data_IF_356167132708
#
_entry.id   IF_356167132708
#
_cell.length_a   1.000
_cell.length_b   1.000
_cell.length_c   1.000
_cell.angle_alpha   90.00
_cell.angle_beta   90.00
_cell.angle_gamma   90.00
#
_symmetry.space_group_name_H-M   'P 1'
#
loop_
_entity.id
_entity.type
_entity.pdbx_description
1 polymer ?
#
# COMPACT_ATOMS: atom_id res chain seq x y z
N UNK A 1 18.47 -0.10 41.09
CA UNK A 1 17.28 0.42 41.55
C UNK A 1 15.87 0.06 41.41
N UNK A 2 15.59 -0.30 42.55
CA UNK A 2 14.32 -0.81 42.50
C UNK A 2 13.22 0.37 42.60
N UNK A 3 12.11 0.36 41.95
CA UNK A 3 11.19 1.39 42.06
C UNK A 3 10.32 0.69 43.37
N UNK A 4 9.66 2.04 44.37
CA UNK A 4 8.87 1.80 45.77
C UNK A 4 7.45 1.01 44.95
N UNK A 5 7.22 0.11 45.86
CA UNK A 5 5.76 -0.09 45.69
C UNK A 5 4.74 0.91 45.75
N UNK A 6 3.98 1.26 45.00
CA UNK A 6 2.58 1.69 45.18
C UNK A 6 3.04 3.69 44.58
N UNK A 7 4.59 3.05 43.79
CA UNK A 7 4.61 4.59 42.85
C UNK A 7 3.55 4.91 42.25
N UNK A 8 4.00 6.56 42.06
CA UNK A 8 2.66 6.98 41.05
C UNK A 8 3.34 5.78 39.11
N UNK A 9 2.15 5.93 38.44
CA UNK A 9 2.55 5.28 37.40
C UNK A 9 2.79 6.29 36.29
N UNK A 10 3.47 6.37 35.51
CA UNK A 10 3.82 7.06 34.33
C UNK A 10 5.93 6.79 34.47
N UNK A 11 5.66 8.31 33.73
CA UNK A 11 7.31 8.61 33.31
C UNK A 11 7.77 9.30 34.34
N UNK A 12 9.25 8.86 35.20
CA UNK A 12 9.62 9.00 35.96
C UNK A 12 11.25 9.81 35.74
N UNK A 13 11.96 10.54 36.33
CA UNK A 13 13.14 11.00 36.13
C UNK A 13 13.91 10.86 37.50
N UNK A 14 15.05 10.29 37.07
CA UNK A 14 16.47 10.18 38.04
C UNK A 14 17.40 11.06 38.01
N UNK A 15 17.59 11.93 38.77
CA UNK A 15 18.54 12.98 38.75
C UNK A 15 19.88 12.94 39.95
N UNK A 16 21.03 12.64 39.62
CA UNK A 16 21.83 12.96 40.59
C UNK A 16 22.25 14.64 41.43
N UNK A 17 21.95 14.25 42.72
CA UNK A 17 21.97 15.81 43.07
C UNK A 17 23.42 16.27 43.37
N UNK A 18 23.47 17.77 42.44
CA UNK A 18 24.63 18.67 42.17
C UNK A 18 25.45 17.86 40.97
N UNK A 19 25.17 17.52 40.11
CA UNK A 19 25.70 17.13 38.72
C UNK A 19 24.73 17.03 37.52
N UNK A 20 25.05 17.21 36.69
CA UNK A 20 24.17 17.44 35.33
C UNK A 20 24.28 15.83 34.75
N UNK A 21 23.12 15.72 35.22
CA UNK A 21 22.80 13.85 34.63
C UNK A 21 21.36 13.59 35.08
N UNK A 22 20.19 13.19 34.09
CA UNK A 22 19.36 12.61 34.36
C UNK A 22 18.79 11.37 33.50
N UNK A 23 18.62 10.27 33.71
CA UNK A 23 17.48 9.32 32.82
C UNK A 23 15.96 9.19 33.67
N UNK A 24 15.61 8.85 32.47
CA UNK A 24 14.02 8.21 32.31
C UNK A 24 13.44 7.14 32.46
N UNK A 25 12.98 6.80 33.09
CA UNK A 25 11.95 4.91 32.98
C UNK A 25 10.71 5.59 33.21
N UNK A 26 9.88 4.76 32.68
CA UNK A 26 8.63 4.26 32.70
C UNK A 26 8.22 3.50 34.03
N UNK A 27 6.87 3.81 34.57
CA UNK A 27 6.71 2.24 35.79
C UNK A 27 5.13 2.59 35.04
N UNK A 28 5.14 0.62 35.30
CA UNK A 28 3.42 0.65 34.45
C UNK A 28 2.89 -0.74 35.42
N UNK A 29 2.16 -0.32 35.81
CA UNK A 29 1.29 -2.02 35.96
C UNK A 29 1.57 -2.82 34.98
N UNK A 30 2.02 -3.76 35.35
CA UNK A 30 2.35 -4.88 33.78
C UNK A 30 0.67 -5.80 34.45
N UNK A 31 -0.69 -5.40 33.69
CA UNK A 31 -1.53 -6.53 34.51
C UNK A 31 -1.45 -7.15 32.68
N UNK A 32 -1.47 -8.62 32.73
CA UNK A 32 -1.47 -9.74 31.67
C UNK A 32 -2.94 -9.67 31.22
N UNK A 33 -2.67 -9.41 29.58
CA UNK A 33 -4.04 -9.26 28.64
C UNK A 33 -4.89 -10.68 28.46
N UNK A 34 -6.05 -10.60 28.61
CA UNK A 34 -6.87 -11.20 28.53
C UNK A 34 -7.39 -11.85 27.87
N UNK A 35 -7.34 -11.11 26.78
CA UNK A 35 -7.78 -11.05 25.35
C UNK A 35 -7.19 -10.26 24.10
N UNK A 36 -7.02 -10.72 22.49
CA UNK A 36 -6.59 -10.00 22.12
C UNK A 36 -7.79 -9.91 20.82
N UNK A 37 -7.52 -8.44 19.98
CA UNK A 37 -8.44 -8.43 18.94
C UNK A 37 -7.75 -8.17 17.83
N UNK A 38 -8.37 -8.93 16.56
CA UNK A 38 -7.65 -9.25 14.89
C UNK A 38 -8.72 -8.55 14.30
N UNK A 39 -8.74 -7.87 13.22
CA UNK A 39 -9.14 -7.30 12.32
C UNK A 39 -9.26 -7.97 10.84
N UNK A 40 -9.99 -8.65 10.14
CA UNK A 40 -9.83 -9.69 9.06
C UNK A 40 -10.56 -8.87 8.32
N UNK A 41 -9.70 -8.86 6.75
CA UNK A 41 -9.91 -7.65 5.71
C UNK A 41 -10.47 -8.71 4.35
N UNK A 42 -11.71 -8.35 3.78
CA UNK A 42 -12.13 -9.10 2.34
C UNK A 42 -10.78 -9.26 1.75
N UNK A 43 -10.80 -10.22 1.14
CA UNK A 43 -9.85 -10.94 -0.03
C UNK A 43 -9.76 -10.21 -1.28
N UNK A 44 -11.30 -10.15 -1.63
CA UNK A 44 -11.74 -9.81 -2.78
C UNK A 44 -11.05 -8.04 -2.27
N UNK A 45 -10.59 -7.04 -3.38
CA UNK A 45 -10.73 -5.31 -2.97
C UNK A 45 -11.58 -5.15 -3.10
N UNK A 46 -12.85 -4.29 -2.93
CA UNK A 46 -13.29 -3.41 -2.95
C UNK A 46 -12.86 -1.63 -4.16
N UNK A 47 -13.63 -1.39 -4.89
CA UNK A 47 -13.91 -0.80 -5.38
C UNK A 47 -14.46 0.92 -4.93
N UNK A 48 -14.02 1.72 -5.39
CA UNK A 48 -13.80 3.18 -4.80
C UNK A 48 -15.25 3.22 -5.16
N UNK A 49 -16.27 4.13 -3.94
CA UNK A 49 -17.52 3.82 -4.03
C UNK A 49 -18.28 2.86 -3.59
N UNK A 50 -17.71 1.73 -3.43
CA UNK A 50 -18.52 0.35 -2.92
C UNK A 50 -18.07 0.41 -1.08
N UNK A 51 -19.02 -1.05 -0.91
CA UNK A 51 -19.24 -0.99 1.01
C UNK A 51 -17.97 -2.18 1.02
N UNK A 52 -17.31 -1.51 2.08
CA UNK A 52 -16.06 -2.53 2.78
C UNK A 52 -16.20 -2.88 3.86
N UNK A 53 -16.39 -3.98 3.83
CA UNK A 53 -16.64 -4.97 5.63
C UNK A 53 -15.81 -5.92 5.94
N UNK A 54 -15.27 -5.15 7.25
CA UNK A 54 -14.11 -6.16 7.79
C UNK A 54 -14.41 -6.76 9.12
N UNK A 55 -14.30 -8.18 9.36
CA UNK A 55 -14.40 -8.50 10.65
C UNK A 55 -13.87 -8.65 11.45
N UNK A 56 -13.87 -7.98 12.63
CA UNK A 56 -13.41 -7.68 13.75
C UNK A 56 -13.78 -8.88 14.79
N UNK A 57 -12.37 -9.39 15.38
CA UNK A 57 -12.60 -11.01 16.38
C UNK A 57 -12.11 -10.59 17.59
N UNK A 58 -12.65 -10.52 18.49
CA UNK A 58 -11.94 -10.67 19.90
C UNK A 58 -12.11 -12.51 20.64
N UNK A 59 -10.79 -12.24 20.82
CA UNK A 59 -10.59 -13.76 21.66
C UNK A 59 -9.71 -13.93 22.74
N UNK A 60 -10.25 -14.56 23.88
CA UNK A 60 -9.64 -14.62 24.60
C UNK A 60 -8.19 -15.67 24.46
N UNK A 61 -7.11 -15.56 25.21
CA UNK A 61 -5.55 -16.08 24.94
C UNK A 61 -5.81 -17.83 25.27
N UNK A 62 -6.81 -17.87 25.69
CA UNK A 62 -7.47 -19.24 26.26
C UNK A 62 -8.30 -20.35 24.81
N UNK A 63 -8.24 -18.98 24.11
CA UNK A 63 -9.18 -19.72 23.18
C UNK A 63 -10.41 -19.44 22.78
N UNK A 64 -11.27 -18.53 23.83
CA UNK A 64 -12.54 -18.66 24.18
C UNK A 64 -12.95 -17.61 23.86
N UNK A 65 -13.71 -17.47 22.50
CA UNK A 65 -14.49 -16.14 22.53
C UNK A 65 -15.01 -14.84 23.07
N UNK A 66 -14.93 -13.73 22.95
CA UNK A 66 -15.43 -12.30 23.85
C UNK A 66 -16.28 -11.88 23.54
N UNK A 67 -17.71 -12.91 24.16
CA UNK A 67 -19.03 -12.68 23.69
C UNK A 67 -19.67 -10.86 24.57
N UNK A 68 -20.62 -10.37 23.36
CA UNK A 68 -21.11 -8.96 24.36
C UNK A 68 -20.01 -7.85 24.68
N UNK A 69 -18.56 -7.71 23.70
CA UNK A 69 -17.68 -6.54 24.32
C UNK A 69 -18.11 -5.60 23.56
N UNK A 70 -18.11 -4.63 24.46
CA UNK A 70 -18.46 -3.44 23.65
C UNK A 70 -17.15 -3.09 22.45
N UNK A 71 -17.35 -2.61 20.98
CA UNK A 71 -16.72 -1.99 20.08
C UNK A 71 -16.85 -1.10 19.46
N UNK A 72 -16.09 0.03 19.69
CA UNK A 72 -16.12 0.94 19.51
C UNK A 72 -15.08 1.39 18.05
N UNK A 73 -14.95 2.24 16.77
CA UNK A 73 -14.43 1.65 15.24
C UNK A 73 -14.29 3.32 15.33
N UNK A 74 -13.28 3.66 14.33
CA UNK A 74 -13.33 5.11 13.15
C UNK A 74 -12.55 3.94 12.02
N UNK A 75 -12.52 4.99 11.08
CA UNK A 75 -12.00 4.93 9.64
C UNK A 75 -11.52 5.67 9.00
N UNK A 76 -10.28 6.05 8.66
CA UNK A 76 -9.53 7.43 8.28
C UNK A 76 -9.48 6.68 6.98
N UNK A 77 -9.36 7.65 6.11
CA UNK A 77 -8.65 7.85 4.72
C UNK A 77 -7.42 8.57 4.52
N UNK A 78 -6.43 8.59 3.74
CA UNK A 78 -5.48 9.10 3.62
C UNK A 78 -5.09 8.88 2.18
N UNK A 79 -4.96 10.41 1.38
CA UNK A 79 -4.66 9.70 -0.42
C UNK A 79 -3.11 9.37 -0.35
N UNK A 80 -2.80 8.53 -1.11
CA UNK A 80 -1.55 8.43 -1.31
C UNK A 80 -1.09 8.35 -2.82
N UNK A 81 -0.45 9.00 -3.60
CA UNK A 81 0.32 9.35 -4.46
C UNK A 81 1.46 8.20 -5.07
N UNK A 82 1.23 7.99 -6.49
CA UNK A 82 2.40 7.26 -7.41
C UNK A 82 3.12 7.83 -7.09
N UNK A 83 4.55 7.34 -7.33
CA UNK A 83 6.19 7.89 -6.87
C UNK A 83 6.33 8.64 -8.53
N UNK A 84 5.82 8.40 -9.35
CA UNK A 84 6.22 9.41 -10.42
C UNK A 84 5.66 10.92 -10.08
N UNK A 85 4.33 10.91 -9.22
CA UNK A 85 3.85 12.05 -9.58
C UNK A 85 4.70 12.91 -8.81
N UNK A 86 6.06 12.72 -7.55
CA UNK A 86 6.80 13.28 -7.38
C UNK A 86 8.14 13.69 -8.12
N UNK A 87 7.75 13.54 -9.42
CA UNK A 87 8.70 14.22 -10.19
C UNK A 87 8.28 15.56 -11.56
N UNK A 88 6.76 15.39 -10.65
CA UNK A 88 5.76 16.59 -11.54
C UNK A 88 6.13 17.95 -11.19
N UNK A 89 7.15 18.82 -11.73
CA UNK A 89 6.98 19.85 -10.36
C UNK A 89 6.29 20.80 -10.66
N UNK A 90 4.98 20.94 -11.36
CA UNK A 90 3.64 21.35 -11.78
C UNK A 90 2.39 21.45 -10.66
N UNK A 91 2.74 19.78 -10.01
CA UNK A 91 2.17 19.40 -9.23
C UNK A 91 2.53 19.74 -8.02
N UNK A 92 1.32 21.04 -7.13
CA UNK A 92 1.73 21.29 -6.27
C UNK A 92 1.45 19.99 -5.25
N UNK A 93 2.69 20.01 -3.87
CA UNK A 93 2.39 18.69 -3.09
C UNK A 93 1.12 18.68 -2.28
N UNK A 94 0.49 17.86 -3.39
CA UNK A 94 -1.32 17.66 -2.27
C UNK A 94 -0.68 17.35 -0.57
N UNK A 95 -1.20 18.13 -0.17
CA UNK A 95 -1.48 17.75 1.36
C UNK A 95 -1.64 16.31 1.48
N UNK A 96 -1.39 15.46 1.39
CA UNK A 96 -1.97 14.13 1.80
C UNK A 96 -2.89 14.39 3.64
N UNK A 97 -4.15 15.06 3.58
CA UNK A 97 -4.77 14.91 5.02
C UNK A 97 -5.38 13.55 5.11
N UNK A 98 -4.96 13.28 6.51
CA UNK A 98 -5.93 12.10 6.75
C UNK A 98 -7.50 13.15 7.18
N UNK A 99 -8.37 12.12 7.03
CA UNK A 99 -9.97 12.42 7.00
C UNK A 99 -10.68 11.41 7.57
N UNK A 100 -11.13 11.40 8.77
CA UNK A 100 -12.25 10.38 9.60
C UNK A 100 -13.64 10.50 8.44
N UNK A 101 -13.64 9.34 8.15
CA UNK A 101 -14.77 8.96 7.07
C UNK A 101 -16.31 8.48 7.79
N UNK A 102 -15.88 7.41 8.75
CA UNK A 102 -16.74 7.04 9.19
C UNK A 102 -16.41 6.42 10.86
N UNK A 103 -17.27 6.02 12.14
CA UNK A 103 -17.13 5.65 12.89
C UNK A 103 -18.34 4.86 13.78
N UNK A 104 -18.76 4.30 14.47
CA UNK A 104 -19.60 3.71 15.36
C UNK A 104 -19.28 2.47 16.30
N UNK A 105 -20.38 2.18 16.89
CA UNK A 105 -20.27 1.25 18.23
C UNK A 105 -20.98 0.18 17.47
N UNK A 106 -20.84 -0.81 18.40
CA UNK A 106 -21.05 -1.85 18.05
C UNK A 106 -20.91 -3.01 19.18
N UNK A 107 -21.41 -4.60 19.41
CA UNK A 107 -20.83 -5.07 20.22
C UNK A 107 -20.53 -6.99 19.63
N UNK A 108 -19.55 -7.62 20.00
CA UNK A 108 -19.31 -8.62 19.79
C UNK A 108 -20.37 -9.69 19.84
N UNK A 109 -20.51 -10.20 18.93
CA UNK A 109 -21.91 -11.73 18.87
C UNK A 109 -20.87 -12.72 19.72
N UNK A 110 -22.05 -14.19 20.10
CA UNK A 110 -21.65 -15.17 20.47
C UNK A 110 -20.00 -15.99 20.04
N UNK A 111 -19.76 -15.84 18.73
CA UNK A 111 -18.99 -15.94 18.62
C UNK A 111 -17.23 -14.80 18.82
N UNK A 112 -17.70 -14.07 19.74
CA UNK A 112 -16.58 -12.94 19.76
C UNK A 112 -16.53 -12.51 18.75
N UNK A 113 -17.12 -12.10 17.36
CA UNK A 113 -16.45 -11.15 16.48
C UNK A 113 -18.03 -10.16 15.78
N UNK A 114 -17.57 -9.21 15.49
CA UNK A 114 -18.33 -8.14 14.57
C UNK A 114 -17.91 -7.36 13.25
N UNK A 115 -19.05 -7.63 13.22
CA UNK A 115 -18.70 -6.61 11.67
C UNK A 115 -18.91 -5.17 11.15
N UNK A 116 -17.71 -4.39 10.73
CA UNK A 116 -17.70 -2.93 10.64
C UNK A 116 -18.18 -3.07 9.11
N UNK A 117 -18.79 -1.81 8.69
CA UNK A 117 -19.12 -2.00 7.39
C UNK A 117 -18.64 -0.40 7.42
N UNK A 118 -18.20 0.37 5.89
CA UNK A 118 -17.99 1.58 5.91
C UNK A 118 -17.59 2.10 3.63
N UNK A 119 -18.24 2.60 3.55
CA UNK A 119 -18.21 2.88 1.80
C UNK A 119 -16.61 3.62 1.66
N UNK A 120 -16.39 3.07 0.42
CA UNK A 120 -14.59 3.64 0.32
C UNK A 120 -14.73 4.73 -0.40
N UNK A 121 -15.19 6.05 0.11
CA UNK A 121 -15.35 7.39 -0.90
C UNK A 121 -13.96 7.59 -0.71
N UNK A 122 -13.99 8.20 -2.72
CA UNK A 122 -13.02 9.24 -2.78
C UNK A 122 -12.61 10.38 -2.07
N UNK A 123 -11.46 11.04 -2.51
CA UNK A 123 -10.76 12.25 -2.19
C UNK A 123 -11.80 13.18 -3.07
N UNK A 124 -12.85 13.91 -3.36
CA UNK A 124 -13.23 14.67 -4.53
C UNK A 124 -12.11 16.07 -4.70
N UNK A 125 -11.34 16.21 -3.95
CA UNK A 125 -10.15 17.48 -3.63
C UNK A 125 -8.96 17.12 -4.72
N UNK A 126 -8.75 15.67 -4.72
CA UNK A 126 -7.72 15.16 -5.07
C UNK A 126 -8.28 14.62 -7.33
N UNK A 127 -7.37 15.19 -7.88
CA UNK A 127 -7.74 14.62 -9.38
C UNK A 127 -7.86 13.10 -9.80
N UNK A 128 -8.46 12.71 -10.19
CA UNK A 128 -8.36 11.12 -10.73
C UNK A 128 -7.37 10.78 -11.69
N UNK A 129 -6.79 11.98 -12.32
CA UNK A 129 -5.68 12.04 -13.62
C UNK A 129 -4.20 11.99 -12.46
N UNK A 130 -4.47 11.78 -11.22
CA UNK A 130 -3.22 10.97 -10.49
C UNK A 130 -3.15 10.02 -10.17
N UNK A 131 -4.23 8.99 -10.36
CA UNK A 131 -4.48 7.83 -10.38
C UNK A 131 -4.07 7.53 -8.99
N UNK A 132 -5.05 8.64 -7.56
CA UNK A 132 -4.20 8.34 -6.08
C UNK A 132 -4.98 6.84 -5.88
N UNK A 133 -4.36 6.36 -4.50
CA UNK A 133 -4.72 5.25 -3.69
C UNK A 133 -5.34 5.91 -2.51
N UNK A 134 -6.33 5.26 -1.95
CA UNK A 134 -6.97 5.62 -1.02
C UNK A 134 -6.59 4.63 0.64
N UNK A 135 -5.72 5.04 1.33
CA UNK A 135 -5.09 3.90 2.82
C UNK A 135 -6.42 4.47 3.44
N UNK A 136 -7.42 3.35 3.81
CA UNK A 136 -8.09 3.55 4.58
C UNK A 136 -7.92 2.86 5.98
N UNK A 137 -7.78 3.31 7.32
CA UNK A 137 -7.35 3.15 8.16
C UNK A 137 -8.19 2.61 9.49
N UNK A 138 -8.25 1.66 9.38
CA UNK A 138 -9.53 0.96 9.92
C UNK A 138 -8.66 0.96 11.83
N UNK A 139 -9.86 1.46 12.81
CA UNK A 139 -9.18 1.22 14.16
C UNK A 139 -10.53 0.62 14.76
N UNK A 140 -10.38 -0.40 15.84
CA UNK A 140 -11.23 -1.12 16.40
C UNK A 140 -10.85 -1.59 17.98
N UNK A 141 -11.26 -0.65 18.46
CA UNK A 141 -11.28 -0.67 19.93
C UNK A 141 -12.41 -1.58 20.65
N UNK A 142 -11.83 -3.27 21.20
CA UNK A 142 -12.94 -3.69 22.01
C UNK A 142 -13.00 -3.75 23.32
N UNK A 143 -13.78 -3.44 24.47
CA UNK A 143 -13.56 -3.13 25.89
C UNK A 143 -14.64 -4.75 26.51
N UNK A 144 -13.76 -5.37 26.59
CA UNK A 144 -14.83 -6.74 27.69
C UNK A 144 -15.34 -6.27 28.52
N UNK A 145 -16.28 -6.76 29.57
CA UNK A 145 -17.07 -6.90 30.72
C UNK A 145 -16.00 -6.57 31.76
N UNK A 146 -15.25 -6.70 31.63
CA UNK A 146 -14.18 -6.42 32.89
C UNK A 146 -13.54 -5.29 32.86
N UNK A 147 -13.73 -4.03 31.91
CA UNK A 147 -13.15 -3.48 31.43
C UNK A 147 -11.74 -2.58 30.96
N UNK A 148 -11.42 -4.14 30.65
CA UNK A 148 -10.34 -4.07 29.53
C UNK A 148 -10.17 -3.59 28.10
N UNK A 149 -9.97 -2.73 27.82
CA UNK A 149 -10.10 -2.73 25.91
C UNK A 149 -8.31 -3.09 25.66
N UNK A 150 -8.67 -3.75 24.23
CA UNK A 150 -7.98 -3.90 23.28
C UNK A 150 -7.91 -3.53 21.63
N UNK A 151 -7.29 -2.87 21.50
CA UNK A 151 -7.16 -2.24 19.80
C UNK A 151 -6.71 -2.97 19.08
N UNK A 152 -6.77 -3.03 17.76
CA UNK A 152 -6.29 -3.34 17.01
C UNK A 152 -6.79 -2.25 15.37
N UNK A 153 -5.62 -1.98 15.13
CA UNK A 153 -5.29 -1.35 13.99
C UNK A 153 -5.35 -2.01 12.26
N UNK A 154 -6.31 -2.02 11.33
CA UNK A 154 -5.89 -2.64 9.87
C UNK A 154 -6.15 -1.85 8.83
N UNK A 155 -4.97 -1.57 7.41
CA UNK A 155 -5.32 -1.16 6.60
C UNK A 155 -6.21 -1.35 5.15
N UNK A 156 -6.85 -1.00 4.90
CA UNK A 156 -7.20 -1.47 3.44
C UNK A 156 -6.80 -0.18 2.51
N UNK A 157 -6.09 -1.16 1.27
CA UNK A 157 -6.02 0.60 -0.01
C UNK A 157 -7.01 -0.31 -1.15
N UNK A 158 -8.11 1.15 -1.74
CA UNK A 158 -8.85 0.93 -2.35
C UNK A 158 -8.08 2.36 -3.50
N UNK A 159 -8.23 2.19 -5.07
CA UNK A 159 -7.54 2.78 -5.99
C UNK A 159 -8.71 2.90 -7.18
N UNK A 160 -9.01 4.07 -7.91
CA UNK A 160 -9.08 3.78 -9.38
C UNK A 160 -9.19 2.37 -9.77
N UNK A 161 -8.06 1.70 -9.72
CA UNK A 161 -7.90 0.40 -10.53
C UNK A 161 -7.38 -0.26 -8.94
N UNK A 162 -7.55 -1.80 -9.20
CA UNK A 162 -7.60 -2.69 -7.93
C UNK A 162 -5.99 -3.41 -8.24
N UNK A 163 -5.40 -3.74 -10.04
CA UNK A 163 -4.18 -3.95 -9.75
C UNK A 163 -3.29 -3.07 -9.71
N UNK A 164 -1.49 -3.24 -9.79
CA UNK A 164 -0.64 -2.51 -10.06
C UNK A 164 0.34 -3.34 -10.70
N UNK A 165 0.82 -2.93 -12.06
CA UNK A 165 1.56 -3.59 -12.83
C UNK A 165 3.27 -3.00 -12.81
N UNK A 166 4.46 -3.71 -12.50
CA UNK A 166 5.68 -3.08 -12.99
C UNK A 166 6.75 -4.16 -13.91
N UNK A 167 7.08 -3.52 -14.68
CA UNK A 167 7.98 -4.14 -15.85
C UNK A 167 9.59 -3.93 -15.11
N UNK A 168 10.54 -4.93 -15.14
CA UNK A 168 12.23 -4.62 -15.03
C UNK A 168 12.44 -5.21 -15.95
N UNK A 169 13.70 -4.73 -16.28
CA UNK A 169 14.52 -5.37 -17.62
C UNK A 169 15.89 -4.63 -17.29
N UNK A 170 16.66 -5.24 -18.16
CA UNK A 170 18.41 -4.68 -18.12
C UNK A 170 18.38 -3.37 -18.49
N UNK A 171 19.15 -2.56 -17.98
CA UNK A 171 18.89 -1.10 -19.12
C UNK A 171 20.20 -1.17 -20.02
N UNK A 172 21.24 -2.08 -19.94
CA UNK A 172 22.31 -2.27 -21.32
C UNK A 172 22.27 -3.86 -21.70
N UNK A 173 22.44 -4.03 -22.91
CA UNK A 173 22.09 -5.93 -22.91
C UNK A 173 23.35 -5.39 -24.43
N UNK A 174 24.58 -6.66 -24.30
CA UNK A 174 25.55 -6.85 -25.74
C UNK A 174 24.25 -7.51 -26.76
N UNK A 175 24.97 -7.24 -27.86
CA UNK A 175 24.46 -7.24 -29.20
C UNK A 175 24.51 -8.56 -29.65
N UNK A 176 23.71 -9.79 -29.34
CA UNK A 176 22.99 -10.77 -29.23
C UNK A 176 22.71 -11.61 -28.63
N UNK A 177 22.70 -11.25 -27.30
CA UNK A 177 22.10 -11.42 -26.04
C UNK A 177 20.72 -10.95 -25.84
N UNK A 178 20.48 -12.18 -25.23
CA UNK A 178 18.34 -12.34 -24.97
C UNK A 178 17.88 -11.74 -23.88
N UNK A 179 17.40 -10.46 -24.43
CA UNK A 179 16.58 -9.78 -23.50
C UNK A 179 15.86 -10.47 -22.69
N UNK A 180 15.94 -10.41 -21.02
CA UNK A 180 15.10 -11.19 -19.88
C UNK A 180 14.52 -9.87 -18.97
N UNK A 181 13.25 -9.66 -19.10
CA UNK A 181 12.80 -9.06 -18.28
C UNK A 181 11.51 -9.40 -17.80
N UNK A 182 11.14 -9.30 -16.32
CA UNK A 182 10.28 -9.79 -15.61
C UNK A 182 9.24 -8.75 -15.46
N UNK A 183 8.16 -9.08 -15.33
CA UNK A 183 6.62 -8.40 -14.98
C UNK A 183 6.35 -9.05 -13.85
N UNK A 184 5.82 -8.08 -12.73
CA UNK A 184 4.89 -8.03 -11.40
C UNK A 184 3.41 -7.48 -11.72
N UNK A 185 2.76 -8.35 -11.11
CA UNK A 185 1.26 -7.85 -10.47
C UNK A 185 0.88 -7.86 -9.57
N UNK A 186 0.44 -6.67 -8.87
CA UNK A 186 0.27 -6.93 -7.45
C UNK A 186 -0.99 -6.19 -6.87
N UNK A 187 -1.41 -6.66 -5.77
CA UNK A 187 -2.91 -5.70 -5.48
C UNK A 187 -2.10 -4.27 -4.65
N UNK A 188 -3.34 -3.76 -4.67
CA UNK A 188 -2.66 -2.51 -3.68
C UNK A 188 -2.14 -2.40 -2.61
N UNK A 189 -2.68 -3.19 -1.86
CA UNK A 189 -1.69 -3.86 -0.87
C UNK A 189 -0.45 -4.69 -0.88
N UNK A 190 -0.08 -4.58 -1.92
CA UNK A 190 1.08 -5.51 -1.86
C UNK A 190 0.98 -7.36 -2.30
N UNK A 191 0.01 -7.59 -2.51
CA UNK A 191 -0.07 -9.27 -2.76
C UNK A 191 -0.05 -9.41 -4.15
N UNK A 192 0.57 -10.74 -4.28
CA UNK A 192 0.84 -11.26 -5.68
C UNK A 192 -0.88 -11.41 -6.51
N UNK A 193 -0.42 -11.05 -7.62
CA UNK A 193 -1.79 -10.98 -8.14
C UNK A 193 -2.00 -11.54 -9.62
N UNK A 194 -2.50 -12.99 -9.70
CA UNK A 194 -2.28 -13.52 -11.19
C UNK A 194 -3.21 -12.21 -12.41
N UNK A 195 -2.25 -11.87 -13.61
CA UNK A 195 -2.92 -11.21 -14.18
C UNK A 195 -2.49 -11.51 -15.63
N UNK A 196 -3.81 -11.29 -17.07
CA UNK A 196 -3.55 -11.20 -18.09
C UNK A 196 -2.92 -10.02 -18.49
N UNK A 197 -1.95 -10.03 -19.52
CA UNK A 197 -1.73 -8.78 -20.58
C UNK A 197 -0.93 -8.84 -21.28
N UNK A 198 -0.59 -8.08 -22.35
CA UNK A 198 -0.18 -7.90 -23.39
C UNK A 198 1.12 -7.18 -23.34
N UNK A 199 2.66 -7.48 -23.54
CA UNK A 199 3.38 -6.79 -23.80
C UNK A 199 3.92 -6.45 -25.25
N UNK A 200 4.48 -5.06 -25.14
CA UNK A 200 4.80 -4.64 -26.60
C UNK A 200 6.17 -3.64 -26.70
N UNK A 201 7.23 -4.15 -27.32
CA UNK A 201 8.47 -3.82 -27.65
C UNK A 201 8.29 -2.81 -28.64
N UNK A 202 9.04 -1.49 -28.59
CA UNK A 202 8.33 -0.75 -29.12
C UNK A 202 10.08 -0.17 -29.49
N UNK A 203 10.33 -0.34 -30.87
CA UNK A 203 11.76 0.64 -31.18
C UNK A 203 11.51 1.73 -30.47
N UNK A 204 12.15 2.53 -30.27
CA UNK A 204 12.03 4.00 -30.31
C UNK A 204 12.62 5.03 -31.26
N UNK A 205 12.14 6.04 -31.62
CA UNK A 205 12.40 7.35 -32.56
C UNK A 205 13.52 7.89 -32.50
N UNK A 206 14.95 7.44 -32.95
CA UNK A 206 16.51 8.20 -32.90
C UNK A 206 16.19 9.52 -33.87
N UNK A 207 16.68 10.44 -33.17
CA UNK A 207 16.86 12.06 -33.65
C UNK A 207 17.50 11.36 -34.61
N UNK A 208 17.34 12.35 -35.90
CA UNK A 208 17.76 12.04 -37.03
C UNK A 208 19.00 12.54 -37.42
N UNK A 209 19.56 13.71 -36.15
CA UNK A 209 20.81 14.42 -36.28
C UNK A 209 21.59 13.90 -34.61
N UNK A 210 22.78 13.35 -34.65
CA UNK A 210 23.27 13.18 -33.89
C UNK A 210 23.56 14.32 -32.44
N UNK A 211 22.81 14.06 -31.55
CA UNK A 211 22.34 15.22 -30.58
C UNK A 211 24.16 15.35 -29.84
N UNK A 212 24.84 16.29 -30.40
CA UNK A 212 26.04 17.03 -29.48
C UNK A 212 25.24 17.44 -28.19
N UNK A 213 26.21 17.72 -27.32
CA UNK A 213 26.41 17.87 -26.13
C UNK A 213 26.18 19.93 -25.98
N UNK A 214 25.71 20.12 -26.62
CA UNK A 214 25.51 21.55 -27.15
C UNK A 214 23.64 21.74 -26.73
N UNK A 215 23.54 22.58 -25.79
CA UNK A 215 22.33 23.54 -25.78
C UNK A 215 21.13 23.23 -26.80
N UNK A 216 20.71 22.26 -27.25
CA UNK A 216 19.94 22.55 -28.12
C UNK A 216 18.40 21.56 -27.72
N UNK A 217 17.58 20.97 -28.64
CA UNK A 217 16.43 20.74 -28.48
C UNK A 217 16.28 19.14 -28.78
N UNK A 218 17.26 18.58 -29.09
CA UNK A 218 17.42 16.92 -28.68
C UNK A 218 17.91 16.58 -27.87
N UNK A 219 17.14 15.65 -27.26
CA UNK A 219 17.70 14.82 -26.21
C UNK A 219 18.51 13.62 -26.79
N UNK A 220 19.97 13.61 -25.77
CA UNK A 220 20.73 12.56 -25.68
C UNK A 220 20.02 11.46 -25.02
N UNK A 221 18.72 11.60 -24.17
CA UNK A 221 18.41 10.35 -23.36
C UNK A 221 16.78 10.42 -24.22
N UNK A 222 17.36 8.46 -24.07
CA UNK A 222 16.88 7.71 -24.91
C UNK A 222 15.64 7.79 -24.11
N UNK A 223 15.05 7.66 -22.71
CA UNK A 223 14.22 8.22 -22.46
C UNK A 223 13.27 9.19 -22.69
N UNK A 224 13.46 10.15 -23.04
CA UNK A 224 13.05 11.23 -24.01
C UNK A 224 12.41 11.36 -25.47
N UNK A 225 13.03 9.71 -26.12
CA UNK A 225 12.35 9.76 -27.47
C UNK A 225 11.09 8.92 -27.67
N UNK A 226 10.25 9.21 -28.14
CA UNK A 226 9.13 8.97 -28.85
C UNK A 226 9.25 7.56 -29.30
N UNK A 227 8.13 6.49 -28.59
CA UNK A 227 8.18 4.97 -29.63
C UNK A 227 8.07 5.47 -30.95
N UNK A 228 8.16 4.05 -31.45
CA UNK A 228 8.34 3.83 -33.04
C UNK A 228 7.15 2.78 -33.22
N UNK A 229 7.94 1.98 -34.18
CA UNK A 229 6.61 0.69 -34.63
C UNK A 229 7.43 -0.11 -33.09
N UNK A 230 6.05 -1.01 -33.42
CA UNK A 230 6.38 -2.35 -32.21
C UNK A 230 6.62 -3.60 -33.19
N UNK A 231 8.21 -4.03 -32.48
CA UNK A 231 8.98 -5.04 -33.23
C UNK A 231 8.39 -6.12 -32.47
N UNK A 232 7.92 -6.53 -31.29
CA UNK A 232 7.41 -7.59 -30.55
C UNK A 232 6.27 -7.33 -29.95
N UNK A 233 5.63 -8.40 -29.71
CA UNK A 233 4.59 -8.30 -29.42
C UNK A 233 4.09 -10.00 -28.51
N UNK A 234 3.49 -10.02 -27.24
CA UNK A 234 3.59 -11.19 -26.49
C UNK A 234 2.79 -10.94 -25.80
N UNK A 235 1.63 -12.49 -25.63
CA UNK A 235 0.58 -12.05 -24.64
C UNK A 235 1.32 -12.98 -22.70
N UNK A 236 1.04 -13.00 -21.95
CA UNK A 236 1.63 -12.96 -20.80
C UNK A 236 0.70 -13.04 -19.60
N UNK A 237 0.61 -14.00 -19.05
CA UNK A 237 -0.15 -14.15 -17.75
C UNK A 237 0.90 -14.59 -16.70
N UNK A 238 1.00 -13.59 -15.87
CA UNK A 238 1.70 -13.97 -14.24
C UNK A 238 0.33 -15.18 -13.40
N UNK A 239 1.54 -15.61 -12.34
CA UNK A 239 1.51 -16.81 -11.97
C UNK A 239 0.99 -16.28 -10.56
N UNK A 240 0.21 -17.09 -9.60
CA UNK A 240 0.20 -16.65 -8.43
C UNK A 240 0.60 -15.75 -7.54
N UNK A 241 1.32 -15.59 -7.65
CA UNK A 241 2.64 -14.54 -7.10
C UNK A 241 2.75 -13.48 -7.44
N UNK A 242 2.71 -13.80 -8.79
CA UNK A 242 2.17 -12.48 -9.59
C UNK A 242 3.69 -11.94 -10.30
N UNK A 243 4.04 -13.15 -10.72
CA UNK A 243 5.30 -12.61 -11.43
C UNK A 243 4.99 -13.47 -12.74
N UNK A 244 6.12 -13.28 -13.47
CA UNK A 244 6.51 -13.54 -15.24
C UNK A 244 7.39 -13.03 -15.66
N UNK A 245 8.54 -14.19 -15.74
CA UNK A 245 9.81 -13.84 -16.51
C UNK A 245 9.27 -14.11 -18.21
N UNK A 246 9.70 -13.20 -19.18
CA UNK A 246 9.99 -13.19 -20.21
C UNK A 246 11.11 -12.95 -21.37
N UNK A 247 11.21 -13.66 -22.10
CA UNK A 247 12.87 -13.92 -23.14
C UNK A 247 12.59 -13.15 -24.76
N UNK A 248 13.34 -12.73 -25.11
CA UNK A 248 13.41 -11.77 -26.17
C UNK A 248 14.66 -11.38 -26.98
N UNK A 249 14.63 -11.95 -28.25
CA UNK A 249 15.77 -11.38 -29.09
C UNK A 249 15.64 -10.11 -29.55
N UNK A 250 16.24 -9.35 -29.80
CA UNK A 250 16.30 -7.91 -30.72
C UNK A 250 17.47 -7.18 -30.95
N UNK A 251 17.37 -6.83 -32.43
CA UNK A 251 18.37 -6.35 -33.29
C UNK A 251 18.96 -4.89 -31.88
N UNK A 252 20.26 -4.73 -32.46
CA UNK A 252 20.75 -3.33 -31.63
C UNK A 252 20.41 -2.41 -31.70
N UNK A 253 19.30 -1.31 -30.83
CA UNK A 253 18.79 -0.03 -31.08
C UNK A 253 18.54 0.02 -29.47
N UNK A 254 17.30 1.35 -29.84
CA UNK A 254 17.04 1.40 -28.19
C UNK A 254 15.49 1.06 -28.03
N UNK A 255 15.01 0.66 -27.09
CA UNK A 255 13.82 0.10 -26.89
C UNK A 255 13.30 0.41 -25.98
N UNK A 256 11.89 0.25 -25.71
CA UNK A 256 10.71 0.63 -24.84
C UNK A 256 10.21 -0.19 -24.45
N UNK A 257 9.99 -1.06 -23.49
CA UNK A 257 8.31 -2.01 -22.89
C UNK A 257 7.77 -1.12 -22.77
N UNK A 258 6.55 -1.55 -22.86
CA UNK A 258 5.47 -0.91 -22.41
C UNK A 258 4.71 -2.51 -21.99
N UNK A 259 4.16 -2.73 -20.85
CA UNK A 259 2.65 -4.03 -20.67
C UNK A 259 1.58 -3.30 -20.01
N UNK A 260 0.60 -3.74 -21.01
CA UNK A 260 -0.90 -3.52 -21.03
C UNK A 260 -1.44 -4.42 -20.34
N UNK A 261 -2.44 -4.55 -19.11
CA UNK A 261 -3.12 -5.29 -18.16
C UNK A 261 -4.24 -4.28 -18.13
N UNK A 262 -5.42 -5.26 -17.64
CA UNK A 262 -6.57 -4.75 -17.12
C UNK A 262 -7.01 -5.06 -15.25
N UNK A 263 -7.30 -4.96 -14.42
CA UNK A 263 -7.54 -5.51 -13.63
C UNK A 263 -9.31 -6.36 -13.52
N UNK A 264 -9.39 -6.81 -12.75
CA UNK A 264 -10.86 -8.06 -12.75
C UNK A 264 -11.95 -7.08 -12.61
N UNK A 265 -12.11 -5.52 -12.58
CA UNK A 265 -12.78 -4.85 -13.38
C UNK A 265 -12.80 -3.98 -14.68
N UNK A 266 -11.66 -5.02 -15.65
CA UNK A 266 -11.70 -4.29 -16.96
C UNK A 266 -11.03 -3.12 -16.69
N UNK A 267 -10.65 -2.40 -15.63
CA UNK A 267 -10.03 -1.08 -15.86
C UNK A 267 -8.54 -0.95 -16.35
N UNK A 268 -8.04 -0.34 -17.44
CA UNK A 268 -6.45 -0.54 -17.83
C UNK A 268 -5.65 0.11 -16.53
#
# INVERSE_FOLDING_TARGET
FTAPTGSVLGRCRISLNGESGSAYFRVEEYKRPKFFTEIDTPKDPAALGEEVKVKVRAEAYTGAPVDGAKLSWRVTRTPRYPSWTLWCWWVSPVQSRTEEIAHGISETGADGSAMISFVAQPDKSVSEDLEPIFDYAIVADVTGGAGETRSATKRVSVGYTSLKASLSAADWLESGEELEFTIRTISLDGDGRKATGVVKIHRLKEPEVCPRATRGEVSIDPNRWGPGEVVKKFEVQTDEEGEALVKAQLDAGAYRLVFETKDASGRK
#
